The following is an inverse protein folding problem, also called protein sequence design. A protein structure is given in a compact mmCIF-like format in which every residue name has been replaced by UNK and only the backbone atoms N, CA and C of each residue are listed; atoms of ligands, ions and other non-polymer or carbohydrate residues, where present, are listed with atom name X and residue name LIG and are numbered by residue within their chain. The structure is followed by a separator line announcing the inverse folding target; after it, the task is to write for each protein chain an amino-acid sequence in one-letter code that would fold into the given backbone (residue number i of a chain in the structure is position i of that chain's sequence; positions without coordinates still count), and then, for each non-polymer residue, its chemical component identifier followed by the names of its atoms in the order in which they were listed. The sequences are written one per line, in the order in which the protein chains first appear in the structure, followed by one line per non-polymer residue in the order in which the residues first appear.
data_IF_000880343002
#
_entry.id   IF_000880343002
#
_cell.length_a   1.000
_cell.length_b   1.000
_cell.length_c   1.000
_cell.angle_alpha   90.00
_cell.angle_beta   90.00
_cell.angle_gamma   90.00
#
_symmetry.space_group_name_H-M   'P 1'
#
loop_
_entity.id
_entity.type
_entity.pdbx_description
1 polymer ?
#
# COMPACT_ATOMS: atom_id res chain seq x y z
N UNK A 1 -12.49 -12.97 6.76
CA UNK A 1 -11.29 -12.98 6.44
C UNK A 1 -10.95 -13.80 5.24
N UNK A 2 -10.23 -13.04 3.86
CA UNK A 2 -9.81 -14.27 3.00
C UNK A 2 -9.01 -14.90 3.62
N UNK A 3 -8.96 -16.56 3.66
CA UNK A 3 -7.36 -17.16 4.03
C UNK A 3 -7.03 -17.70 2.48
N UNK A 4 -7.71 -17.83 1.06
CA UNK A 4 -6.97 -18.04 -0.13
C UNK A 4 -7.94 -16.70 -0.77
N UNK A 5 -6.94 -16.27 -1.80
CA UNK A 5 -7.43 -15.90 -2.42
C UNK A 5 -7.31 -16.27 -4.49
N UNK A 6 -8.50 -16.89 -4.54
CA UNK A 6 -8.27 -17.28 -5.72
C UNK A 6 -9.37 -17.17 -6.92
N UNK A 7 -9.33 -17.69 -8.07
CA UNK A 7 -10.18 -17.59 -9.21
C UNK A 7 -10.04 -19.51 -9.67
N UNK A 8 -11.20 -18.69 -10.68
CA UNK A 8 -11.34 -19.96 -11.31
C UNK A 8 -11.58 -19.59 -12.94
N UNK A 9 -10.85 -20.71 -14.21
CA UNK A 9 -11.29 -19.81 -15.47
C UNK A 9 -11.66 -21.28 -16.14
N UNK A 10 -12.44 -21.08 -16.63
CA UNK A 10 -13.58 -22.56 -17.59
C UNK A 10 -12.78 -22.77 -18.97
N UNK A 11 -11.61 -22.82 -18.42
CA UNK A 11 -10.69 -23.54 -19.83
C UNK A 11 -9.40 -24.69 -19.19
N UNK A 12 -9.23 -25.19 -19.86
CA UNK A 12 -7.81 -25.75 -20.18
C UNK A 12 -6.67 -25.23 -20.88
N UNK A 13 -7.16 -24.57 -22.26
CA UNK A 13 -6.29 -24.23 -23.27
C UNK A 13 -5.78 -23.50 -22.78
N UNK A 14 -4.41 -23.50 -23.05
CA UNK A 14 -3.08 -22.80 -22.34
C UNK A 14 -2.87 -21.33 -23.42
N UNK A 15 -3.29 -21.14 -24.34
CA UNK A 15 -3.67 -20.09 -24.80
C UNK A 15 -4.95 -19.09 -24.53
N UNK A 16 -6.10 -19.82 -23.95
CA UNK A 16 -6.76 -18.80 -22.87
C UNK A 16 -6.49 -18.75 -22.32
N UNK A 17 -5.74 -19.29 -21.46
CA UNK A 17 -4.75 -19.30 -19.89
C UNK A 17 -3.84 -17.96 -20.12
N UNK A 18 -3.00 -17.76 -21.34
CA UNK A 18 -2.40 -16.87 -21.28
C UNK A 18 -2.58 -15.62 -21.59
N UNK A 19 -4.10 -15.65 -22.44
CA UNK A 19 -4.74 -14.25 -22.86
C UNK A 19 -5.21 -13.76 -22.04
N UNK A 20 -5.48 -14.63 -20.84
CA UNK A 20 -5.63 -14.40 -19.26
C UNK A 20 -5.14 -13.62 -18.63
N UNK A 21 -3.72 -14.06 -18.46
CA UNK A 21 -2.59 -13.51 -18.22
C UNK A 21 -1.89 -12.50 -18.58
N UNK A 22 -2.04 -12.50 -19.39
CA UNK A 22 -1.24 -11.15 -20.26
C UNK A 22 -2.60 -9.76 -19.84
N UNK A 23 -3.71 -10.03 -19.73
CA UNK A 23 -4.90 -8.76 -19.33
C UNK A 23 -4.32 -8.53 -18.13
N UNK A 24 -4.33 -9.62 -16.89
CA UNK A 24 -4.25 -9.52 -15.95
C UNK A 24 -2.71 -8.90 -15.24
N UNK A 25 -1.70 -9.28 -16.14
CA UNK A 25 -0.35 -8.16 -16.28
C UNK A 25 -1.03 -7.28 -16.17
N UNK A 26 -1.35 -6.37 -17.33
CA UNK A 26 -1.96 -5.26 -17.52
C UNK A 26 -2.15 -4.31 -16.66
N UNK A 27 -3.75 -5.16 -16.07
CA UNK A 27 -4.34 -4.79 -15.11
C UNK A 27 -3.23 -4.12 -13.65
N UNK A 28 -2.49 -4.92 -13.40
CA UNK A 28 -2.05 -4.76 -12.41
C UNK A 28 -1.21 -4.39 -12.30
N UNK A 29 -0.29 -4.15 -13.55
CA UNK A 29 0.87 -2.82 -13.65
C UNK A 29 0.19 -1.65 -13.65
N UNK A 30 -1.27 -1.03 -14.35
CA UNK A 30 -1.96 -0.47 -14.27
C UNK A 30 -2.14 0.43 -12.61
N UNK A 31 -2.62 -0.72 -12.25
CA UNK A 31 -2.83 -0.67 -10.71
C UNK A 31 -1.58 -0.20 -9.61
N UNK A 32 -0.58 -1.23 -9.98
CA UNK A 32 0.47 -0.75 -9.73
C UNK A 32 0.94 0.66 -9.38
N UNK A 33 0.42 1.24 -10.89
CA UNK A 33 1.56 2.56 -11.39
C UNK A 33 0.47 3.88 -10.21
N UNK A 34 -0.91 3.55 -9.77
CA UNK A 34 -2.05 3.80 -9.44
C UNK A 34 -1.37 4.18 -7.66
N UNK A 35 -1.40 2.91 -7.41
CA UNK A 35 -0.91 2.70 -5.81
C UNK A 35 0.73 3.72 -5.54
N UNK A 36 1.38 3.29 -6.65
CA UNK A 36 2.63 4.11 -6.07
C UNK A 36 2.72 6.16 -6.45
N UNK A 37 2.18 5.72 -7.30
CA UNK A 37 1.42 7.94 -7.21
C UNK A 37 0.66 7.99 -6.23
N UNK A 38 -0.15 7.13 -5.51
CA UNK A 38 -0.73 7.37 -3.90
C UNK A 38 0.34 7.47 -3.33
N UNK A 39 1.24 6.38 -3.21
CA UNK A 39 2.37 6.85 -1.92
C UNK A 39 3.32 7.94 -2.15
N UNK A 40 4.06 8.07 -3.29
CA UNK A 40 4.53 8.99 -3.97
C UNK A 40 3.84 10.60 -3.63
N UNK A 41 2.85 10.66 -3.56
CA UNK A 41 2.11 11.74 -3.27
C UNK A 41 1.97 12.19 -1.93
N UNK A 42 2.20 10.92 -1.26
CA UNK A 42 2.53 11.29 0.56
C UNK A 42 3.94 11.42 1.14
N UNK A 43 4.29 10.54 0.26
CA UNK A 43 6.01 10.95 0.34
C UNK A 43 6.23 12.24 0.37
N UNK A 44 6.08 12.91 -0.54
CA UNK A 44 6.41 14.39 -0.87
C UNK A 44 5.80 15.00 -0.49
N UNK A 45 4.28 14.81 0.65
CA UNK A 45 3.53 15.80 1.44
C UNK A 45 4.27 15.27 2.92
N UNK A 46 4.77 14.47 3.04
CA UNK A 46 5.28 14.49 4.66
C UNK A 46 7.09 15.26 4.35
N UNK A 47 7.76 15.05 3.42
CA UNK A 47 9.05 16.25 3.06
C UNK A 47 8.68 17.46 3.33
N UNK A 48 7.79 18.11 2.16
CA UNK A 48 7.62 19.50 2.09
C UNK A 48 7.23 19.53 3.99
N UNK A 49 5.99 19.40 4.56
CA UNK A 49 5.63 19.93 5.84
C UNK A 49 6.80 19.66 6.93
N UNK A 50 7.37 18.72 6.59
CA UNK A 50 9.13 18.33 8.01
C UNK A 50 9.64 19.81 7.28
N UNK A 51 9.73 20.40 6.03
CA UNK A 51 10.76 21.00 5.51
C UNK A 51 10.20 22.24 6.52
N UNK A 52 9.14 22.35 6.05
CA UNK A 52 8.73 23.98 6.22
C UNK A 52 8.09 24.34 7.72
N UNK A 53 8.32 22.95 8.77
CA UNK A 53 8.21 22.84 9.84
C UNK A 53 10.20 22.47 10.85
N UNK A 54 10.61 23.05 9.49
CA UNK A 54 12.24 23.27 9.93
C UNK A 54 12.74 22.10 10.87
N UNK A 55 11.98 20.29 10.63
CA UNK A 55 12.47 20.00 11.05
C UNK A 55 13.51 18.79 10.35
N UNK A 56 13.20 18.67 8.70
CA UNK A 56 14.33 18.29 8.39
C UNK A 56 15.09 19.48 7.28
N UNK A 57 16.36 19.78 6.86
CA UNK A 57 16.74 20.35 6.08
C UNK A 57 15.73 20.30 4.51
N UNK A 58 15.82 21.11 3.26
CA UNK A 58 15.76 21.02 2.35
C UNK A 58 16.60 20.45 1.51
N UNK A 59 16.62 20.05 0.63
CA UNK A 59 17.70 18.69 -0.11
C UNK A 59 18.63 19.86 -0.80
N UNK A 60 19.75 19.67 -1.12
CA UNK A 60 20.88 20.74 -1.48
C UNK A 60 20.66 20.83 -2.78
N UNK A 61 21.40 21.46 -3.73
CA UNK A 61 21.29 22.28 -4.92
C UNK A 61 20.95 21.23 -6.45
N UNK A 62 21.55 19.89 -6.14
CA UNK A 62 21.70 18.71 -7.25
C UNK A 62 19.98 18.11 -6.68
N UNK A 63 19.33 18.20 -6.30
CA UNK A 63 18.22 17.49 -6.22
C UNK A 63 16.98 18.79 -5.85
N UNK A 64 15.53 17.42 -6.89
CA UNK A 64 14.37 18.98 -6.29
C UNK A 64 13.64 17.26 -4.84
N UNK A 65 12.35 18.14 -4.42
CA UNK A 65 12.29 17.07 -2.91
C UNK A 65 11.07 15.76 -4.03
N UNK A 66 11.20 16.47 -5.32
CA UNK A 66 10.16 14.94 -5.69
C UNK A 66 11.35 13.65 -6.20
N UNK A 67 12.52 14.19 -6.21
CA UNK A 67 13.99 13.00 -6.42
C UNK A 67 13.95 12.30 -5.07
N UNK A 68 14.02 13.12 -4.56
CA UNK A 68 13.87 12.62 -2.67
C UNK A 68 12.95 11.97 -2.73
N UNK A 69 11.76 12.42 -3.00
CA UNK A 69 10.47 11.18 -2.32
C UNK A 69 10.40 10.07 -3.54
N UNK A 70 10.87 10.01 -4.72
CA UNK A 70 11.11 8.78 -5.51
C UNK A 70 12.50 8.02 -4.84
N UNK A 71 13.50 8.58 -4.31
CA UNK A 71 14.58 7.86 -3.91
C UNK A 71 13.98 6.90 -3.00
N UNK A 72 13.56 8.05 -1.47
CA UNK A 72 12.84 6.79 -0.52
C UNK A 72 11.58 6.20 -0.56
N UNK A 73 10.81 6.28 -1.79
CA UNK A 73 10.03 5.42 -1.86
C UNK A 73 10.22 4.26 -2.53
N UNK A 74 11.69 4.52 -3.23
CA UNK A 74 11.86 2.98 -4.14
C UNK A 74 12.43 1.79 -3.27
N UNK A 75 13.20 2.54 -2.49
CA UNK A 75 13.90 1.81 -1.41
C UNK A 75 13.47 0.98 -0.67
N UNK A 76 11.90 1.72 0.15
CA UNK A 76 10.77 0.80 0.62
C UNK A 76 9.97 -0.13 0.07
N UNK A 77 10.12 0.46 -1.41
CA UNK A 77 9.18 -1.16 -2.28
C UNK A 77 10.10 -1.72 -2.43
N UNK A 78 11.62 -1.54 -2.68
CA UNK A 78 12.72 -2.45 -3.29
C UNK A 78 12.84 -3.24 -1.76
N UNK A 79 12.64 -3.07 -0.36
CA UNK A 79 12.85 -3.52 0.84
C UNK A 79 11.79 -4.35 1.20
N UNK A 80 10.54 -3.76 0.92
CA UNK A 80 9.10 -4.74 1.37
C UNK A 80 9.20 -5.82 0.20
N UNK A 81 9.58 -5.62 -1.38
CA UNK A 81 9.20 -6.81 -1.92
C UNK A 81 10.57 -7.77 -2.02
N UNK A 82 11.56 -7.48 -1.36
CA UNK A 82 12.50 -8.50 -0.79
C UNK A 82 12.26 -9.53 0.37
N UNK A 83 11.75 -8.55 1.48
CA UNK A 83 11.07 -9.16 2.78
C UNK A 83 9.90 -9.50 3.00
N UNK A 84 9.14 -9.76 1.88
CA UNK A 84 7.66 -10.07 2.02
C UNK A 84 6.96 -9.60 3.25
N UNK A 85 7.24 -8.25 3.26
CA UNK A 85 6.44 -7.62 4.59
C UNK A 85 5.19 -7.36 4.31
N UNK A 86 4.01 -7.75 4.78
CA UNK A 86 2.61 -7.43 4.45
C UNK A 86 2.21 -6.51 4.77
N UNK A 87 2.54 -4.92 4.17
CA UNK A 87 2.49 -3.12 4.07
C UNK A 87 1.99 -3.11 2.66
N UNK A 88 1.67 -1.97 2.38
CA UNK A 88 1.27 -0.58 1.15
C UNK A 88 2.53 -0.97 0.00
N UNK A 89 3.66 -1.08 0.80
CA UNK A 89 4.94 -1.00 -0.19
C UNK A 89 5.20 -2.26 -0.81
N UNK A 90 4.60 -3.47 -0.08
CA UNK A 90 4.85 -4.71 -1.19
C UNK A 90 4.19 -4.72 -2.85
N UNK A 91 5.07 -4.69 -4.11
CA UNK A 91 4.13 -4.64 -4.91
C UNK A 91 4.09 -5.93 -5.73
N UNK A 92 4.66 -7.21 -4.62
CA UNK A 92 4.91 -8.33 -5.37
C UNK A 92 3.65 -9.09 -5.72
N UNK A 93 2.95 -9.64 -7.15
CA UNK A 93 1.99 -10.31 -7.39
C UNK A 93 2.43 -11.59 -8.24
N UNK A 94 1.80 -12.32 -7.39
CA UNK A 94 1.97 -13.93 -8.04
C UNK A 94 0.40 -14.59 -8.49
N UNK A 95 0.68 -14.95 -9.42
CA UNK A 95 -0.07 -15.91 -9.90
C UNK A 95 0.17 -17.83 -9.71
N UNK A 96 -0.47 -18.21 -9.33
CA UNK A 96 -0.51 -19.54 -9.09
C UNK A 96 -1.34 -20.72 -10.03
N UNK A 97 -1.02 -21.29 -11.53
CA UNK A 97 -1.80 -21.79 -12.24
C UNK A 97 -1.88 -23.08 -11.97
N UNK A 98 -2.75 -23.91 -11.37
CA UNK A 98 -3.16 -25.22 -11.23
C UNK A 98 -4.56 -26.08 -11.93
N UNK A 99 -3.81 -26.98 -12.34
CA UNK A 99 -4.91 -27.61 -13.02
C UNK A 99 -5.56 -28.86 -12.22
N UNK A 100 -6.99 -29.52 -12.63
CA UNK A 100 -7.22 -30.59 -11.37
C UNK A 100 -7.06 -31.61 -12.59
N UNK A 101 -7.21 -32.92 -12.56
CA UNK A 101 -6.60 -34.18 -13.06
C UNK A 101 -8.07 -34.37 -12.78
N UNK A 102 -9.08 -34.29 -12.38
CA UNK A 102 -10.39 -34.59 -12.73
C UNK A 102 -11.65 -33.54 -13.32
N UNK A 103 -11.20 -32.71 -13.19
CA UNK A 103 -11.95 -31.67 -13.93
C UNK A 103 -11.18 -31.14 -15.12
N UNK A 104 -11.11 -31.46 -16.14
CA UNK A 104 -10.38 -31.52 -17.54
C UNK A 104 -11.33 -30.14 -18.01
N UNK A 105 -12.20 -29.38 -17.79
CA UNK A 105 -12.56 -28.28 -18.10
C UNK A 105 -11.86 -27.00 -17.50
N UNK A 106 -11.67 -26.92 -16.00
CA UNK A 106 -11.33 -26.08 -15.17
C UNK A 106 -9.98 -25.59 -14.47
N UNK A 107 -9.32 -24.60 -14.80
CA UNK A 107 -8.19 -24.02 -14.24
C UNK A 107 -8.38 -23.04 -13.36
N UNK A 108 -7.90 -23.87 -12.06
CA UNK A 108 -7.53 -22.78 -10.96
C UNK A 108 -6.52 -21.92 -10.56
N UNK A 109 -6.84 -20.89 -10.34
CA UNK A 109 -5.26 -19.71 -9.92
C UNK A 109 -5.61 -19.31 -9.03
N UNK A 110 -4.28 -19.36 -8.04
CA UNK A 110 -4.26 -18.59 -6.63
C UNK A 110 -3.60 -17.68 -7.04
N UNK A 111 -4.03 -16.33 -6.09
CA UNK A 111 -3.38 -14.95 -5.79
C UNK A 111 -3.06 -15.13 -4.55
N UNK A 112 -1.44 -14.85 -5.38
CA UNK A 112 -0.60 -14.23 -3.76
C UNK A 112 -0.63 -12.74 -4.06
N UNK A 113 -0.55 -11.88 -3.13
CA UNK A 113 -0.24 -10.48 -2.80
C UNK A 113 -0.88 -9.77 -1.70
N UNK A 114 0.02 -9.48 -0.92
CA UNK A 114 -0.38 -8.49 0.35
C UNK A 114 -0.62 -7.06 0.19
N UNK A 115 -1.56 -6.74 -0.71
CA UNK A 115 -2.15 -5.94 -1.28
C UNK A 115 -3.51 -6.31 -1.81
N UNK A 116 -4.44 -5.51 -1.01
CA UNK A 116 -6.22 -6.04 -1.42
C UNK A 116 -6.79 -5.13 -2.78
N UNK A 117 -5.67 -4.19 -3.00
CA UNK A 117 -6.18 -3.67 -4.19
C UNK A 117 -6.35 -4.24 -6.11
N UNK A 118 -4.84 -4.71 -5.92
CA UNK A 118 -4.58 -6.30 -6.94
C UNK A 118 -5.99 -6.94 -7.25
N UNK A 119 -6.50 -7.54 -5.84
CA UNK A 119 -7.27 -8.32 -6.06
C UNK A 119 -8.54 -7.79 -6.83
N UNK A 120 -8.93 -6.35 -6.09
CA UNK A 120 -10.15 -5.92 -7.21
C UNK A 120 -10.20 -5.29 -8.24
N UNK A 121 -9.04 -4.92 -8.73
CA UNK A 121 -8.57 -5.18 -10.00
C UNK A 121 -8.99 -6.70 -10.96
N UNK A 122 -8.55 -7.30 -10.18
CA UNK A 122 -8.41 -9.20 -11.15
C UNK A 122 -9.95 -9.36 -11.38
N UNK A 123 -10.68 -8.61 -10.55
CA UNK A 123 -12.13 -9.16 -10.56
C UNK A 123 -12.96 -9.09 -11.57
N UNK A 124 -12.38 -8.08 -12.29
CA UNK A 124 -13.26 -7.32 -13.63
C UNK A 124 -12.45 -8.11 -14.92
N UNK A 125 -11.80 -9.00 -15.04
CA UNK A 125 -11.39 -9.83 -16.44
C UNK A 125 -12.11 -11.17 -16.42
N UNK A 126 -12.68 -10.70 -17.38
CA UNK A 126 -12.99 -11.64 -17.85
C UNK A 126 -13.36 -12.66 -18.10
N UNK A 127 -13.79 -13.76 -18.04
CA UNK A 127 -13.19 -15.30 -17.97
C UNK A 127 -12.68 -15.67 -16.68
N UNK A 128 -12.54 -14.89 -15.64
CA UNK A 128 -12.08 -14.97 -14.23
C UNK A 128 -12.84 -14.95 -13.14
N UNK A 129 -13.61 -16.13 -12.77
CA UNK A 129 -14.49 -16.01 -12.19
C UNK A 129 -13.70 -16.07 -10.55
N UNK A 130 -14.55 -15.23 -9.57
CA UNK A 130 -13.96 -15.14 -8.19
C UNK A 130 -14.19 -16.77 -7.41
N UNK A 131 -13.44 -17.50 -6.87
CA UNK A 131 -13.19 -18.81 -6.20
C UNK A 131 -11.64 -18.76 -4.80
N UNK A 132 -12.48 -17.68 -4.40
CA UNK A 132 -11.40 -17.38 -2.85
C UNK A 132 -12.51 -18.27 -1.50
N UNK A 133 -11.69 -18.57 -0.80
CA UNK A 133 -12.01 -19.29 0.36
C UNK A 133 -12.11 -18.09 1.23
N UNK A 134 -12.93 -18.15 2.36
CA UNK A 134 -12.83 -17.17 3.35
C UNK A 134 -13.12 -18.07 4.57
N UNK A 135 -13.15 -17.55 6.20
CA UNK A 135 -13.00 -17.93 7.65
C UNK A 135 -14.47 -18.97 7.51
N UNK A 136 -15.07 -18.21 6.85
CA UNK A 136 -16.91 -18.94 7.19
C UNK A 136 -16.81 -20.33 6.62
N UNK A 137 -16.16 -20.35 5.27
CA UNK A 137 -15.96 -21.51 4.19
C UNK A 137 -15.43 -22.75 5.02
N UNK A 138 -14.13 -22.64 5.34
CA UNK A 138 -13.30 -23.19 6.48
C UNK A 138 -14.16 -23.91 7.53
N UNK A 139 -15.12 -23.31 8.08
CA UNK A 139 -15.75 -23.91 9.23
C UNK A 139 -16.80 -24.50 9.13
N UNK A 140 -17.24 -24.60 7.85
CA UNK A 140 -18.59 -25.56 7.27
C UNK A 140 -18.29 -26.22 6.47
N UNK A 141 -16.94 -27.11 6.21
CA UNK A 141 -15.95 -27.86 5.67
C UNK A 141 -16.89 -28.62 4.18
N UNK A 142 -16.91 -26.96 3.43
CA UNK A 142 -17.84 -27.10 2.10
C UNK A 142 -16.49 -27.58 0.97
N UNK A 143 -17.91 -27.67 -0.48
CA UNK A 143 -16.57 -28.56 -1.78
C UNK A 143 -15.57 -27.60 -2.13
N UNK A 144 -15.64 -26.12 -1.54
CA UNK A 144 -15.10 -25.57 -2.22
C UNK A 144 -13.26 -25.55 -1.34
N UNK A 145 -13.40 -25.81 -0.13
CA UNK A 145 -12.39 -25.85 0.98
C UNK A 145 -11.72 -27.02 0.81
N UNK A 146 -12.40 -28.24 0.07
CA UNK A 146 -11.75 -29.73 -0.08
C UNK A 146 -11.44 -29.48 -1.37
N UNK A 147 -11.77 -28.79 -2.42
CA UNK A 147 -10.75 -28.63 -3.82
C UNK A 147 -10.05 -27.93 -3.72
N UNK A 148 -9.56 -26.73 -2.63
CA UNK A 148 -8.48 -26.20 -2.47
C UNK A 148 -7.30 -27.22 -1.44
N UNK A 149 -7.77 -27.72 -0.78
CA UNK A 149 -7.13 -29.03 0.29
C UNK A 149 -6.41 -29.89 -0.99
N UNK A 150 -7.43 -30.28 -1.63
CA UNK A 150 -7.06 -31.37 -2.99
C UNK A 150 -5.73 -30.65 -4.24
N UNK A 151 -6.00 -29.52 -4.30
CA UNK A 151 -5.27 -28.66 -5.22
C UNK A 151 -4.08 -28.72 -4.10
N UNK A 152 -3.45 -28.14 -2.82
CA UNK A 152 -3.00 -27.88 -2.15
C UNK A 152 -1.89 -29.49 -2.29
N UNK A 153 -2.40 -30.28 -1.68
CA UNK A 153 -2.01 -31.47 -1.80
C UNK A 153 -1.32 -32.01 -2.98
N UNK A 154 -2.10 -31.80 -4.32
CA UNK A 154 -1.67 -32.31 -5.43
C UNK A 154 -0.30 -31.35 -5.68
N UNK A 155 -0.38 -30.23 -5.14
CA UNK A 155 0.99 -29.33 -5.72
C UNK A 155 1.96 -29.49 -4.58
N UNK A 156 2.01 -30.29 -3.66
CA UNK A 156 3.01 -30.79 -2.85
C UNK A 156 4.09 -31.69 -3.46
N UNK A 157 3.30 -32.38 -4.78
CA UNK A 157 4.40 -33.25 -5.07
C UNK A 157 4.97 -32.67 -6.67
N UNK A 158 3.73 -31.58 -7.28
CA UNK A 158 3.98 -30.52 -8.24
C UNK A 158 4.18 -29.64 -8.42
N UNK A 159 5.56 -28.65 -8.76
CA UNK A 159 5.44 -27.56 -9.11
C UNK A 159 4.17 -26.92 -10.24
N UNK A 160 3.39 -25.48 -9.46
CA UNK A 160 2.36 -25.21 -10.18
C UNK A 160 3.17 -23.96 -11.26
N UNK A 161 2.42 -24.04 -12.20
CA UNK A 161 3.16 -22.94 -13.41
C UNK A 161 2.91 -21.51 -12.27
N UNK A 162 3.75 -21.45 -12.07
CA UNK A 162 4.24 -19.71 -11.39
C UNK A 162 4.10 -18.08 -12.56
N UNK A 163 3.20 -17.07 -12.41
CA UNK A 163 3.66 -16.37 -13.07
C UNK A 163 3.39 -15.13 -12.53
N UNK A 164 4.82 -14.28 -12.65
CA UNK A 164 5.23 -13.20 -11.68
C UNK A 164 4.34 -12.28 -12.59
N UNK A 165 3.12 -11.92 -12.11
CA UNK A 165 2.14 -10.44 -12.89
C UNK A 165 2.91 -9.17 -12.21
N UNK A 166 3.83 -8.93 -11.54
CA UNK A 166 4.12 -7.43 -11.14
C UNK A 166 5.36 -7.86 -9.93
N UNK A 167 6.49 -7.06 -10.08
CA UNK A 167 7.80 -6.89 -9.36
C UNK A 167 8.11 -5.33 -9.26
N UNK A 168 8.86 -5.11 -7.78
CA UNK A 168 9.40 -3.66 -8.01
C UNK A 168 10.19 -2.95 -8.84
N UNK A 169 10.83 -4.26 -9.51
CA UNK A 169 12.14 -3.87 -10.61
C UNK A 169 11.65 -3.30 -11.84
N UNK A 170 9.93 -3.85 -11.96
CA UNK A 170 9.54 -3.06 -13.35
C UNK A 170 8.93 -1.87 -12.80
N UNK A 171 9.50 -0.91 -11.87
CA UNK A 171 8.85 -0.03 -12.04
C UNK A 171 10.19 1.28 -12.67
N UNK A 172 9.86 1.49 -13.59
CA UNK A 172 10.25 2.95 -14.56
C UNK A 172 9.45 3.71 -14.88
N UNK A 173 8.39 3.98 -14.43
CA UNK A 173 7.79 5.02 -15.02
C UNK A 173 8.25 6.41 -14.86
N UNK A 174 7.53 7.09 -15.84
CA UNK A 174 8.19 8.85 -16.09
C UNK A 174 7.12 9.25 -15.06
N UNK A 175 7.49 10.04 -13.86
CA UNK A 175 6.39 10.39 -13.26
C UNK A 175 6.29 12.03 -13.95
N UNK A 176 5.22 12.42 -13.93
CA UNK A 176 4.59 13.51 -14.51
C UNK A 176 3.83 14.49 -12.88
N UNK A 177 4.63 15.48 -12.68
CA UNK A 177 3.96 15.96 -11.67
C UNK A 177 2.49 16.73 -11.07
N UNK A 178 2.00 16.96 -12.75
CA UNK A 178 0.47 17.13 -13.13
C UNK A 178 -0.45 15.55 -12.48
N UNK A 179 0.49 14.79 -12.36
CA UNK A 179 -0.39 13.67 -12.16
C UNK A 179 -0.65 12.88 -10.43
N UNK A 180 -0.03 14.09 -9.74
CA UNK A 180 -0.04 13.59 -8.46
C UNK A 180 -1.29 14.45 -7.60
N UNK A 181 -1.13 14.21 -7.07
CA UNK A 181 -2.61 14.53 -5.94
C UNK A 181 -1.98 14.97 -4.22
N UNK A 182 -2.32 15.91 -3.56
CA UNK A 182 -1.79 16.31 -2.75
C UNK A 182 -3.19 16.89 -1.53
N UNK A 183 -2.75 16.49 -0.97
CA UNK A 183 -4.32 17.17 0.26
C UNK A 183 -4.03 18.82 0.51
N UNK A 184 -5.23 19.45 1.14
CA UNK A 184 -5.06 21.16 0.85
C UNK A 184 -3.85 21.21 2.28
N UNK A 185 -3.65 22.62 2.72
CA UNK A 185 -2.98 22.71 3.81
C UNK A 185 -3.56 22.50 4.96
N UNK A 186 -5.07 22.61 4.46
CA UNK A 186 -6.02 22.57 6.01
C UNK A 186 -6.75 21.11 6.59
N UNK A 187 -6.06 20.39 5.25
CA UNK A 187 -6.67 19.03 5.24
C UNK A 187 -5.24 18.16 6.32
N UNK A 188 -3.89 18.86 5.94
CA UNK A 188 -2.40 18.48 6.27
C UNK A 188 -2.49 19.32 8.04
N UNK A 189 -2.85 20.16 8.32
CA UNK A 189 -2.78 20.92 9.43
C UNK A 189 -3.33 19.83 10.09
N UNK A 190 -5.12 19.12 9.78
CA UNK A 190 -5.99 18.38 10.72
C UNK A 190 -4.88 17.70 11.12
N UNK A 191 -4.98 16.48 10.32
CA UNK A 191 -3.81 15.78 10.34
C UNK A 191 -2.22 15.80 11.72
N UNK A 192 -1.85 16.65 11.18
CA UNK A 192 -0.68 16.92 11.97
C UNK A 192 -0.83 17.73 13.17
N UNK A 193 -1.82 18.97 13.35
CA UNK A 193 -2.85 18.77 14.57
C UNK A 193 -2.50 17.71 15.60
N UNK A 194 -3.40 16.39 15.04
CA UNK A 194 -3.78 15.42 15.50
C UNK A 194 -2.56 15.00 16.19
N UNK A 195 -1.65 14.34 15.27
CA UNK A 195 -0.17 13.51 15.60
C UNK A 195 0.33 14.45 16.95
N UNK A 196 0.66 15.65 16.62
CA UNK A 196 1.27 16.63 17.78
C UNK A 196 0.70 16.86 19.03
N UNK A 197 -0.80 16.51 19.15
CA UNK A 197 -1.44 16.16 20.28
C UNK A 197 -1.27 14.29 20.91
N UNK A 198 -1.15 13.63 20.04
CA UNK A 198 -1.33 12.63 20.46
C UNK A 198 0.11 12.47 20.68
N UNK A 199 0.74 12.97 20.38
CA UNK A 199 2.48 12.63 20.83
C UNK A 199 2.63 13.60 21.92
N UNK A 200 2.09 14.83 22.15
CA UNK A 200 2.39 15.13 23.26
C UNK A 200 1.48 14.41 24.56
N UNK A 201 0.66 13.70 24.30
CA UNK A 201 0.16 12.59 25.49
C UNK A 201 0.98 11.70 25.16
N UNK A 202 1.42 10.62 24.30
CA UNK A 202 2.04 9.84 24.44
C UNK A 202 3.65 10.25 25.91
N UNK A 203 3.76 11.32 25.74
CA UNK A 203 5.17 12.06 25.91
C UNK A 203 4.33 12.05 27.37
N UNK A 204 3.41 12.26 27.97
CA UNK A 204 3.06 12.24 28.77
C UNK A 204 3.17 11.01 29.90
N UNK A 205 2.26 10.26 29.25
CA UNK A 205 2.52 8.85 29.84
C UNK A 205 3.67 8.09 29.57
N UNK A 206 4.19 8.59 28.39
CA UNK A 206 6.02 7.68 28.68
C UNK A 206 6.70 8.41 29.80
N UNK A 207 6.38 10.02 30.44
CA UNK A 207 6.74 10.25 31.56
C UNK A 207 8.71 11.31 30.77
N UNK A 208 8.27 11.98 29.53
CA UNK A 208 8.67 12.11 28.48
C UNK A 208 9.93 11.25 28.23
N UNK A 209 10.10 10.00 28.62
CA UNK A 209 10.97 8.59 28.37
C UNK A 209 10.82 8.39 27.13
N UNK A 210 11.33 6.84 26.84
CA UNK A 210 11.25 6.10 25.68
C UNK A 210 10.47 5.04 26.01
N UNK A 211 8.67 5.09 25.73
CA UNK A 211 8.07 4.03 25.88
C UNK A 211 8.62 2.81 25.38
N UNK A 212 8.46 1.73 26.25
CA UNK A 212 8.75 0.32 26.15
C UNK A 212 7.68 -0.08 25.48
N UNK A 213 8.48 -1.18 24.76
CA UNK A 213 7.36 -1.76 23.45
C UNK A 213 5.92 -2.59 24.13
N UNK A 214 6.02 -2.66 24.76
CA UNK A 214 5.05 -4.05 26.07
C UNK A 214 3.62 -2.97 26.15
N UNK A 215 4.23 -1.66 26.45
CA UNK A 215 3.21 -0.81 26.84
C UNK A 215 2.96 0.53 26.07
N UNK A 216 3.54 0.32 24.70
CA UNK A 216 3.46 1.09 23.60
C UNK A 216 1.67 1.32 23.47
N UNK A 217 1.20 0.05 23.25
CA UNK A 217 0.33 -0.25 22.37
C UNK A 217 -1.42 0.53 23.86
N UNK A 218 -0.87 0.59 24.92
CA UNK A 218 -1.63 0.63 26.24
C UNK A 218 -1.74 2.17 26.33
N UNK A 219 -0.57 2.88 26.12
CA UNK A 219 -0.08 4.32 26.07
C UNK A 219 -0.90 4.83 24.77
N UNK A 220 -1.09 3.96 23.86
CA UNK A 220 -1.24 5.08 22.47
C UNK A 220 -3.01 5.04 22.42
N UNK A 221 -3.71 3.54 23.28
CA UNK A 221 -5.05 3.41 23.32
C UNK A 221 -5.87 4.99 24.05
N UNK A 222 -5.20 4.96 25.36
CA UNK A 222 -5.10 5.82 26.63
C UNK A 222 -4.85 7.49 25.74
N UNK A 223 -4.02 7.55 24.82
CA UNK A 223 -3.90 9.10 24.52
C UNK A 223 -4.86 9.11 23.25
N UNK A 224 -5.35 8.13 22.81
CA UNK A 224 -6.41 8.42 21.28
C UNK A 224 -8.02 8.86 21.93
N UNK A 225 -8.06 7.91 23.05
CA UNK A 225 -9.48 7.93 23.80
C UNK A 225 -9.50 9.58 24.07
N UNK A 226 -8.30 9.72 25.11
CA UNK A 226 -8.05 11.26 25.69
C UNK A 226 -8.15 12.35 24.55
N UNK A 227 -8.08 11.96 23.14
CA UNK A 227 -8.00 13.42 22.48
C UNK A 227 -9.41 12.93 22.05
N UNK A 228 -10.42 12.19 22.04
CA UNK A 228 -11.60 12.65 21.98
C UNK A 228 -12.52 13.29 23.22
N UNK A 229 -11.40 13.79 23.85
CA UNK A 229 -12.27 14.89 25.29
C UNK A 229 -12.33 16.76 25.02
N UNK A 230 -13.53 16.86 25.02
CA UNK A 230 -13.97 18.26 24.73
C UNK A 230 -12.35 19.35 25.41
N UNK A 231 -12.25 19.13 25.93
CA UNK A 231 -10.89 19.56 26.72
C UNK A 231 -9.38 20.00 25.82
N UNK A 232 -9.55 18.46 24.45
CA UNK A 232 -8.19 18.87 24.07
C UNK A 232 -8.92 20.11 22.43
N UNK A 233 -10.17 20.29 22.51
CA UNK A 233 -10.31 20.86 21.32
C UNK A 233 -10.04 22.25 20.94
N UNK A 234 -9.75 22.90 22.08
CA UNK A 234 -9.20 23.79 22.20
C UNK A 234 -7.81 24.10 21.35
N UNK A 235 -7.08 23.21 21.90
CA UNK A 235 -5.67 23.32 21.87
C UNK A 235 -5.36 22.52 20.49
N UNK A 236 -6.42 21.72 19.93
CA UNK A 236 -6.40 21.32 18.64
C UNK A 236 -6.37 22.16 17.48
N UNK A 237 -7.49 23.13 17.84
CA UNK A 237 -7.64 24.21 16.75
C UNK A 237 -7.51 25.54 17.00
N UNK A 238 -6.00 25.55 18.29
CA UNK A 238 -4.89 26.40 17.88
C UNK A 238 -3.27 25.40 17.08
N UNK A 239 -3.56 24.52 17.38
CA UNK A 239 -2.69 24.05 16.70
C UNK A 239 -2.82 24.00 14.86
N UNK A 240 -3.90 23.65 15.05
CA UNK A 240 -4.51 23.62 13.62
C UNK A 240 -4.23 24.95 13.15
N UNK A 241 -4.53 26.00 13.82
CA UNK A 241 -4.05 27.72 13.30
C UNK A 241 -2.93 28.10 13.18
N UNK A 242 -2.26 27.23 13.99
CA UNK A 242 -0.38 27.55 13.93
C UNK A 242 0.06 26.99 12.74
N UNK A 243 -0.26 25.75 12.03
CA UNK A 243 0.29 24.99 11.74
C UNK A 243 -0.62 25.75 9.74
N UNK A 244 -1.39 26.22 9.64
CA UNK A 244 -2.20 26.55 8.32
C UNK A 244 -1.04 27.82 8.06
N UNK A 245 -0.77 28.26 9.18
CA UNK A 245 0.34 29.77 8.79
C UNK A 245 1.32 29.37 8.38
N UNK A 246 1.64 27.98 8.61
CA UNK A 246 3.31 27.70 8.09
C UNK A 246 3.60 26.37 6.90
N UNK A 247 2.29 25.90 6.59
CA UNK A 247 1.98 24.89 5.56
C UNK A 247 1.84 25.44 4.51
N UNK A 248 2.74 24.99 3.55
CA UNK A 248 2.58 25.48 2.20
C UNK A 248 1.34 24.92 1.00
N UNK A 249 1.37 25.66 0.10
CA UNK A 249 0.41 24.44 -1.06
C UNK A 249 1.64 24.02 -1.37
N UNK A 250 1.12 22.76 -1.66
CA UNK A 250 2.26 21.86 -2.88
C UNK A 250 1.56 21.97 -4.31
N UNK A 251 2.11 22.49 -4.92
CA UNK A 251 2.59 22.49 -6.29
C UNK A 251 3.24 22.60 -7.05
N UNK A 252 3.87 21.93 -8.36
CA UNK A 252 4.80 21.40 -9.60
C UNK A 252 6.11 22.06 -9.37
N UNK A 253 5.99 23.57 -8.92
CA UNK A 253 7.25 24.43 -8.51
C UNK A 253 7.99 23.97 -7.43
N UNK A 254 7.48 23.74 -6.67
CA UNK A 254 7.98 23.81 -5.13
C UNK A 254 8.74 22.33 -5.13
N UNK A 255 8.07 21.15 -5.90
CA UNK A 255 8.43 20.26 -5.52
C UNK A 255 9.55 19.85 -6.61
N UNK A 256 9.57 20.10 -7.87
CA UNK A 256 10.40 20.36 -9.00
C UNK A 256 11.83 21.05 -8.89
N UNK A 257 11.53 22.14 -8.08
CA UNK A 257 12.35 23.33 -8.23
C UNK A 257 13.64 23.11 -7.43
N UNK A 258 15.12 23.14 -7.93
CA UNK A 258 16.36 22.10 -7.23
C UNK A 258 16.82 23.85 -6.72
N UNK A 259 17.20 23.26 -5.38
CA UNK A 259 17.87 25.25 -4.91
C UNK A 259 19.06 25.86 -5.69
N UNK A 260 19.36 27.19 -5.81
CA UNK A 260 20.19 27.18 -6.41
C UNK A 260 20.17 27.40 -8.42
N UNK A 261 19.25 26.39 -9.05
CA UNK A 261 19.32 26.37 -10.16
C UNK A 261 18.20 27.82 -10.56
N UNK A 262 19.32 28.91 -10.60
CA UNK A 262 18.86 30.13 -11.51
C UNK A 262 18.33 29.92 -12.99
N UNK A 263 17.18 30.81 -12.99
CA UNK A 263 16.44 30.93 -14.72
C UNK A 263 17.40 31.65 -15.29
#
# INVERSE_FOLDING_TARGET
MEIITGYKVKSEKLSEIETIMMIAKDKVANEAKRNYKLLLSREITNLVDNIALNVIQRPSNDMSILDLAINMLNERIAFASTTHTANEYDFSVFMYIMKDETDSNITYIKLSSCSPDFKKCLNRIDGLAPYSLTDKDVCLDNDRSEKWTQLHKMYEKYTPITVQLFTANEINWEIKPDTLAFFSPKDRAFVKARHNLTQKLLNQYGNNGQIPNFRFMEYLDEATSRLANEQYEDEFAHYQADLLKILPVIDEKLITSIPGAAN
#
